data_IF_132574639002
#
_entry.id   IF_132574639002
#
_cell.length_a   1.000
_cell.length_b   1.000
_cell.length_c   1.000
_cell.angle_alpha   90.00
_cell.angle_beta   90.00
_cell.angle_gamma   90.00
#
_symmetry.space_group_name_H-M   'P 1'
#
loop_
_entity.id
_entity.type
_entity.pdbx_description
1 polymer ?
#
# COMPACT_ATOMS: atom_id res chain seq x y z
N UNK A 1 -17.34 0.39 5.83
CA UNK A 1 -17.22 1.58 4.35
C UNK A 1 -17.46 1.50 2.75
N UNK A 2 -16.09 1.19 2.34
CA UNK A 2 -15.72 0.63 1.19
C UNK A 2 -16.61 -0.53 0.37
N UNK A 3 -16.80 -1.68 1.08
CA UNK A 3 -17.76 -2.34 0.68
C UNK A 3 -19.24 -2.24 0.74
N UNK A 4 -20.17 -0.77 1.47
CA UNK A 4 -21.23 -0.58 1.10
C UNK A 4 -21.22 0.25 0.14
N UNK A 5 -19.75 1.30 -0.17
CA UNK A 5 -20.24 2.06 -1.45
C UNK A 5 -19.98 1.00 -2.57
N UNK A 6 -18.93 0.41 -2.85
CA UNK A 6 -18.82 -0.71 -4.11
C UNK A 6 -19.15 -1.88 -3.87
N UNK A 7 -20.01 -2.40 -4.65
CA UNK A 7 -20.49 -3.76 -3.94
C UNK A 7 -19.64 -4.85 -4.67
N UNK A 8 -19.19 -4.88 -6.26
CA UNK A 8 -18.46 -5.53 -6.51
C UNK A 8 -17.16 -5.63 -6.00
N UNK A 9 -16.58 -4.84 -4.70
CA UNK A 9 -15.46 -5.14 -3.82
C UNK A 9 -15.40 -6.48 -2.59
N UNK A 10 -17.18 -6.13 -2.42
CA UNK A 10 -18.05 -7.57 -1.60
C UNK A 10 -17.29 -8.43 -2.47
N UNK A 11 -17.54 -8.87 -3.55
CA UNK A 11 -17.77 -9.69 -4.46
C UNK A 11 -16.29 -10.53 -4.84
N UNK A 12 -15.68 -9.65 -4.83
CA UNK A 12 -13.77 -9.50 -5.15
C UNK A 12 -13.36 -10.18 -3.40
N UNK A 13 -13.94 -9.63 -2.65
CA UNK A 13 -13.31 -10.00 -1.12
C UNK A 13 -13.64 -11.65 -1.07
N UNK A 14 -15.00 -12.56 -1.34
CA UNK A 14 -15.11 -13.44 -1.22
C UNK A 14 -14.73 -13.96 -2.50
N UNK A 15 -14.32 -13.98 -3.65
CA UNK A 15 -13.49 -14.26 -4.25
C UNK A 15 -12.07 -14.57 -4.42
N UNK A 16 -11.35 -13.81 -3.92
CA UNK A 16 -10.15 -14.05 -3.15
C UNK A 16 -10.17 -15.14 -1.93
N UNK A 17 -10.92 -14.96 -1.06
CA UNK A 17 -10.91 -16.06 -0.43
C UNK A 17 -11.61 -17.29 -0.87
N UNK A 18 -12.40 -17.66 -1.26
CA UNK A 18 -12.19 -18.96 -2.19
C UNK A 18 -11.06 -19.45 -3.37
N UNK A 19 -10.46 -18.82 -3.79
CA UNK A 19 -9.25 -18.63 -4.96
C UNK A 19 -8.09 -19.26 -3.88
N UNK A 20 -7.66 -18.71 -2.58
CA UNK A 20 -6.78 -18.56 -1.65
C UNK A 20 -7.10 -20.36 -0.96
N UNK A 21 -8.63 -20.50 -1.00
CA UNK A 21 -9.22 -21.88 -0.31
C UNK A 21 -8.36 -22.98 -1.48
N UNK A 22 -8.61 -22.87 -2.64
CA UNK A 22 -8.85 -23.71 -3.76
C UNK A 22 -7.57 -24.04 -4.07
N UNK A 23 -6.66 -22.99 -3.54
CA UNK A 23 -4.83 -22.74 -3.86
C UNK A 23 -4.49 -23.72 -3.07
N UNK A 24 -5.00 -23.31 -1.53
CA UNK A 24 -4.38 -24.43 -0.64
C UNK A 24 -4.81 -25.62 -0.32
N UNK A 25 -5.80 -26.10 -0.92
CA UNK A 25 -6.84 -27.39 -0.82
C UNK A 25 -5.58 -28.04 -2.11
N UNK A 26 -5.62 -27.99 -3.69
CA UNK A 26 -4.82 -27.98 -4.52
C UNK A 26 -3.51 -28.50 -4.11
N UNK A 27 -2.84 -28.14 -3.39
CA UNK A 27 -1.19 -28.59 -2.63
C UNK A 27 -1.30 -29.55 -1.65
N UNK A 28 -2.52 -29.87 -1.33
CA UNK A 28 -2.54 -30.79 -0.33
C UNK A 28 -2.30 -32.94 -1.16
N UNK A 29 -2.42 -33.38 -0.49
CA UNK A 29 -2.80 -34.83 -0.57
C UNK A 29 -3.74 -35.06 -0.93
N UNK A 30 -4.35 -36.39 -1.86
CA UNK A 30 -6.12 -36.34 -1.96
C UNK A 30 -5.92 -37.26 -0.69
N UNK A 31 -7.37 -37.03 -0.06
CA UNK A 31 -7.97 -37.34 0.78
C UNK A 31 -7.84 -36.72 1.89
N UNK A 32 -7.29 -35.37 2.16
CA UNK A 32 -7.46 -34.65 3.18
C UNK A 32 -8.50 -34.35 3.23
N UNK A 33 -8.58 -33.80 4.79
CA UNK A 33 -9.98 -32.88 5.14
C UNK A 33 -9.61 -31.16 4.87
N UNK A 34 -10.60 -30.50 3.86
CA UNK A 34 -10.86 -29.16 3.34
C UNK A 34 -10.03 -28.61 4.64
N UNK A 35 -9.22 -27.35 4.26
CA UNK A 35 -8.96 -26.70 4.98
C UNK A 35 -8.92 -25.57 4.81
N UNK A 36 -9.64 -24.66 5.73
CA UNK A 36 -9.83 -22.80 6.03
C UNK A 36 -8.88 -22.27 5.54
N UNK A 37 -8.32 -21.61 4.77
CA UNK A 37 -6.71 -20.79 4.65
C UNK A 37 -6.84 -19.85 5.76
N UNK A 38 -8.09 -19.70 6.41
CA UNK A 38 -7.52 -18.81 7.94
C UNK A 38 -6.78 -19.82 8.63
N UNK A 39 -6.74 -21.03 8.73
CA UNK A 39 -6.62 -21.42 9.68
C UNK A 39 -4.92 -21.99 9.51
N UNK A 40 -4.34 -21.84 8.27
CA UNK A 40 -3.03 -21.86 7.57
C UNK A 40 -2.02 -20.57 7.73
N UNK A 41 -2.77 -20.10 7.08
CA UNK A 41 -2.14 -18.26 6.49
C UNK A 41 -2.32 -17.81 7.68
N UNK A 42 -1.00 -16.59 7.60
CA UNK A 42 -0.62 -15.78 8.54
C UNK A 42 -1.63 -15.19 8.74
N UNK A 43 -2.43 -14.75 9.76
CA UNK A 43 -3.05 -13.95 10.71
C UNK A 43 -2.90 -12.51 9.74
N UNK A 44 -1.86 -11.89 8.98
CA UNK A 44 -1.72 -10.94 8.25
C UNK A 44 -2.63 -10.68 7.12
N UNK A 45 -2.54 -11.67 6.60
CA UNK A 45 -3.41 -12.38 4.95
C UNK A 45 -5.01 -11.81 5.27
N UNK A 46 -5.60 -12.21 6.29
CA UNK A 46 -7.05 -11.98 6.29
C UNK A 46 -7.58 -10.25 6.70
N UNK A 47 -6.64 -9.58 7.13
CA UNK A 47 -6.66 -7.95 7.66
C UNK A 47 -6.01 -7.23 6.30
N UNK A 48 -4.86 -8.24 5.25
CA UNK A 48 -4.18 -7.16 4.55
C UNK A 48 -4.79 -6.61 3.45
N UNK A 49 -4.43 -5.03 3.23
CA UNK A 49 -5.38 -4.25 2.31
C UNK A 49 -4.53 -3.38 1.94
N UNK A 50 -4.56 -2.81 1.05
CA UNK A 50 -3.60 -1.70 0.94
C UNK A 50 -5.19 -0.64 -0.07
N UNK A 51 -4.73 1.17 0.32
CA UNK A 51 -5.86 1.45 0.06
C UNK A 51 -5.15 2.60 -1.09
N UNK A 52 -5.68 3.50 -1.98
CA UNK A 52 -4.63 4.74 -2.78
C UNK A 52 -5.79 6.04 -2.60
N UNK A 53 -5.53 7.33 -2.30
CA UNK A 53 -5.96 8.12 -2.26
C UNK A 53 -5.61 9.45 -2.92
N UNK A 54 -5.96 10.20 -3.28
CA UNK A 54 -5.23 11.66 -3.95
C UNK A 54 -5.71 12.61 -3.36
N UNK A 55 -4.85 13.59 -2.73
CA UNK A 55 -4.80 14.76 -2.05
C UNK A 55 -4.02 16.26 -3.68
N UNK A 56 -5.00 17.13 -2.97
CA UNK A 56 -4.85 18.47 -3.88
C UNK A 56 -3.90 19.58 -3.45
N UNK A 57 -3.63 19.20 -1.94
CA UNK A 57 -2.64 20.17 -1.35
C UNK A 57 -1.69 19.72 -0.39
N UNK A 58 -0.72 20.58 -0.09
CA UNK A 58 0.42 20.65 0.50
C UNK A 58 0.03 20.76 2.25
N UNK A 59 -1.04 21.24 2.03
CA UNK A 59 -1.91 21.27 3.79
C UNK A 59 -2.12 20.03 4.03
N UNK A 60 -3.16 19.57 2.95
CA UNK A 60 -3.61 18.05 2.71
C UNK A 60 -2.53 16.68 3.09
N UNK A 61 -1.90 17.18 2.13
CA UNK A 61 -0.68 15.56 2.46
C UNK A 61 0.25 15.92 4.01
N UNK A 62 0.24 17.00 4.12
CA UNK A 62 0.98 17.15 6.20
C UNK A 62 0.21 16.84 7.14
N UNK A 63 -1.41 17.19 7.05
CA UNK A 63 -2.45 16.93 8.02
C UNK A 63 -2.34 15.13 7.81
N UNK A 64 -2.64 14.82 6.44
CA UNK A 64 -2.61 13.01 6.17
C UNK A 64 -1.49 12.33 6.88
N UNK A 65 -0.33 13.33 6.78
CA UNK A 65 0.48 12.42 7.64
C UNK A 65 0.41 12.55 9.33
N UNK A 66 -0.30 13.49 9.55
CA UNK A 66 0.03 13.43 11.45
C UNK A 66 -1.06 12.39 11.39
N UNK A 67 -2.27 12.37 10.69
CA UNK A 67 -2.98 11.15 10.97
C UNK A 67 -2.43 10.10 10.77
N UNK A 68 -1.96 9.58 9.78
CA UNK A 68 -1.57 8.38 9.71
C UNK A 68 -0.35 7.62 11.06
N UNK A 69 0.37 8.74 11.29
CA UNK A 69 1.31 8.88 12.11
C UNK A 69 1.05 8.28 13.57
N UNK A 70 -0.73 8.71 13.72
CA UNK A 70 -1.04 8.38 15.12
C UNK A 70 -1.84 6.64 15.04
N UNK A 71 -2.16 5.96 13.99
CA UNK A 71 -2.01 4.71 13.92
C UNK A 71 -0.97 3.96 13.12
N UNK A 72 0.48 4.51 13.51
CA UNK A 72 1.89 4.01 13.48
C UNK A 72 2.43 3.84 11.74
N UNK A 73 1.49 4.55 11.11
CA UNK A 73 1.88 4.62 9.55
C UNK A 73 3.21 5.50 9.23
N UNK A 74 3.96 5.47 8.73
CA UNK A 74 4.92 6.22 8.25
C UNK A 74 5.27 6.32 6.82
N UNK A 75 5.86 7.84 6.23
CA UNK A 75 5.95 8.05 4.89
C UNK A 75 7.04 7.26 4.55
N UNK A 76 6.90 6.26 3.32
CA UNK A 76 7.87 5.01 2.85
C UNK A 76 7.84 5.11 1.22
N UNK A 77 9.09 5.49 0.69
CA UNK A 77 9.45 5.43 -0.70
C UNK A 77 9.34 6.77 -1.40
N UNK A 78 9.44 7.42 -2.86
CA UNK A 78 9.11 8.59 -3.16
C UNK A 78 8.95 8.30 -4.90
N UNK A 79 7.92 8.33 -5.14
CA UNK A 79 6.78 7.73 -6.35
C UNK A 79 6.84 9.08 -7.08
N UNK A 80 7.67 9.81 -8.07
CA UNK A 80 7.71 10.99 -9.23
C UNK A 80 6.53 10.17 -10.61
N UNK A 81 5.44 10.53 -10.23
CA UNK A 81 4.49 9.90 -11.48
C UNK A 81 4.34 11.25 -12.57
N UNK A 82 5.43 11.57 -12.97
CA UNK A 82 5.45 12.22 -14.40
C UNK A 82 6.33 10.62 -15.23
N UNK A 83 6.79 10.41 -14.97
CA UNK A 83 7.76 8.97 -15.51
C UNK A 83 6.49 8.32 -16.24
N UNK A 84 4.86 8.49 -15.73
CA UNK A 84 3.77 7.64 -16.81
C UNK A 84 2.96 8.93 -17.14
N UNK A 85 3.20 10.19 -17.40
CA UNK A 85 2.41 11.32 -17.80
C UNK A 85 1.66 11.41 -16.49
N UNK A 86 1.61 11.34 -15.50
CA UNK A 86 0.74 12.06 -14.22
C UNK A 86 1.02 13.17 -13.40
N UNK A 87 0.35 14.34 -13.25
CA UNK A 87 0.60 15.52 -12.80
C UNK A 87 0.67 15.75 -11.18
N UNK A 88 1.38 14.43 -11.03
CA UNK A 88 1.30 14.12 -9.44
C UNK A 88 2.48 13.39 -8.95
N UNK A 89 2.83 13.50 -7.48
CA UNK A 89 4.33 12.64 -6.91
C UNK A 89 3.43 11.73 -6.03
N UNK A 90 3.72 11.08 -4.74
CA UNK A 90 3.57 9.80 -4.06
C UNK A 90 4.66 9.20 -3.10
N UNK A 91 3.72 9.29 -2.10
CA UNK A 91 4.26 8.35 -1.01
C UNK A 91 3.31 7.28 -0.13
N UNK A 92 3.91 6.15 0.27
CA UNK A 92 3.24 5.50 0.77
C UNK A 92 3.38 5.47 2.25
N UNK A 93 2.03 5.57 2.76
CA UNK A 93 1.78 5.68 4.61
C UNK A 93 2.06 3.68 5.20
N UNK A 94 2.51 3.55 5.60
CA UNK A 94 2.56 2.10 6.23
C UNK A 94 3.65 2.03 7.48
N UNK A 95 2.93 0.51 8.44
CA UNK A 95 4.57 0.54 9.42
C UNK A 95 5.76 -0.12 8.90
N UNK A 96 6.77 0.51 10.06
CA UNK A 96 7.95 0.27 9.29
C UNK A 96 8.40 -0.71 10.42
N UNK A 97 8.16 -1.37 11.21
CA UNK A 97 8.47 -2.55 11.71
C UNK A 97 8.09 -3.84 11.83
N UNK A 98 8.66 -5.30 11.48
CA UNK A 98 7.95 -6.54 11.67
C UNK A 98 7.03 -7.20 12.10
N UNK A 99 7.41 -6.62 13.80
CA UNK A 99 5.90 -6.61 14.82
C UNK A 99 4.55 -5.97 14.22
N UNK A 100 4.77 -4.92 13.55
CA UNK A 100 3.37 -3.51 13.24
C UNK A 100 2.90 -4.85 12.27
N UNK A 101 3.96 -4.88 10.84
CA UNK A 101 3.06 -5.66 9.64
C UNK A 101 2.77 -6.98 9.86
N UNK A 102 3.25 -7.38 11.14
CA UNK A 102 2.70 -9.11 11.43
C UNK A 102 1.37 -9.02 12.01
N UNK A 103 1.00 -7.66 12.64
CA UNK A 103 -0.42 -7.47 12.91
C UNK A 103 -1.03 -6.68 12.25
N UNK A 104 -0.77 -5.76 11.79
CA UNK A 104 -1.96 -5.21 10.60
C UNK A 104 -0.62 -4.53 9.58
N UNK A 105 -0.85 -5.08 8.12
CA UNK A 105 0.23 -4.40 7.34
C UNK A 105 -0.88 -3.25 6.46
N UNK A 106 -1.73 -2.76 7.31
CA UNK A 106 -1.71 -1.55 5.95
C UNK A 106 -1.53 -0.77 5.53
N UNK A 107 -1.54 -0.63 4.34
CA UNK A 107 -1.01 0.84 3.59
C UNK A 107 -2.38 1.50 2.54
N UNK A 108 -1.89 2.96 2.88
CA UNK A 108 -1.92 4.08 1.75
C UNK A 108 -1.27 4.51 0.78
N UNK A 109 -1.54 3.92 -0.09
CA UNK A 109 -0.54 5.21 -1.29
C UNK A 109 -1.52 5.93 -1.62
N UNK A 110 -0.58 7.25 -1.00
CA UNK A 110 -1.06 8.91 -1.20
C UNK A 110 -0.35 9.24 -2.15
N UNK A 111 -1.14 10.12 -3.13
CA UNK A 111 -0.50 11.24 -4.11
C UNK A 111 -1.08 12.73 -3.87
N UNK A 112 -0.04 13.42 -4.24
CA UNK A 112 0.01 14.63 -4.31
C UNK A 112 -0.24 15.56 -5.72
N UNK A 113 -1.31 16.20 -5.98
CA UNK A 113 -1.33 17.39 -7.03
C UNK A 113 -0.14 18.28 -7.29
N UNK A 114 0.06 18.17 -8.57
CA UNK A 114 1.46 19.14 -8.94
C UNK A 114 1.00 19.86 -9.55
N UNK A 115 0.40 21.49 -9.06
CA UNK A 115 0.07 22.50 -9.75
C UNK A 115 0.54 22.87 -10.57
N UNK A 116 1.87 22.99 -10.20
CA UNK A 116 2.72 23.84 -11.41
C UNK A 116 3.24 22.76 -13.23
N UNK A 117 2.74 21.86 -12.88
CA UNK A 117 2.17 20.99 -14.16
C UNK A 117 0.95 20.79 -14.97
N UNK A 118 0.38 21.99 -14.67
CA UNK A 118 -1.18 22.27 -14.78
C UNK A 118 -1.34 23.61 -15.92
N UNK A 119 -1.78 23.58 -16.82
CA UNK A 119 -2.10 24.84 -17.74
C UNK A 119 -2.53 25.61 -16.64
N UNK A 120 -2.22 27.20 -17.02
CA UNK A 120 -2.99 28.43 -16.15
C UNK A 120 -4.38 28.27 -15.99
N UNK A 121 -5.33 28.07 -16.89
CA UNK A 121 -6.49 27.71 -16.91
C UNK A 121 -7.20 26.82 -15.77
N UNK A 122 -6.66 25.21 -15.66
CA UNK A 122 -6.65 24.37 -14.88
C UNK A 122 -6.17 24.77 -13.38
N UNK A 123 -5.08 25.59 -13.60
CA UNK A 123 -4.15 25.95 -11.80
C UNK A 123 -5.57 26.57 -11.27
N UNK A 124 -5.45 27.73 -11.79
CA UNK A 124 -6.16 29.33 -11.07
C UNK A 124 -7.72 28.23 -10.65
N UNK A 125 -8.49 27.24 -11.57
CA UNK A 125 -9.64 26.82 -11.04
C UNK A 125 -9.04 25.84 -9.95
N UNK A 126 -8.41 24.85 -10.39
CA UNK A 126 -8.16 24.13 -9.02
C UNK A 126 -7.60 24.74 -8.01
N UNK A 127 -6.90 25.88 -7.49
CA UNK A 127 -6.57 26.85 -6.62
C UNK A 127 -7.32 26.58 -5.71
N UNK A 128 -8.86 27.71 -6.89
CA UNK A 128 -9.91 27.91 -6.02
C UNK A 128 -10.93 27.44 -5.69
N UNK A 129 -11.12 26.12 -6.63
CA UNK A 129 -11.89 24.89 -5.90
C UNK A 129 -11.20 24.27 -4.18
N UNK A 130 -9.91 24.19 -4.60
CA UNK A 130 -9.16 23.19 -3.42
C UNK A 130 -9.31 24.19 -1.94
N UNK A 131 -9.28 25.51 -2.26
CA UNK A 131 -9.03 26.31 -1.24
C UNK A 131 -10.69 26.27 -0.42
N UNK A 132 -11.25 25.95 -1.11
CA UNK A 132 -13.02 26.13 -0.53
C UNK A 132 -13.44 24.98 0.61
N UNK A 133 -12.30 23.93 -0.45
CA UNK A 133 -12.89 22.05 0.67
C UNK A 133 -11.92 22.32 1.89
N UNK A 134 -12.70 21.97 2.94
CA UNK A 134 -11.94 21.27 4.06
C UNK A 134 -12.43 19.59 4.26
N UNK A 135 -11.40 18.88 4.37
CA UNK A 135 -11.38 17.24 4.00
C UNK A 135 -11.34 16.70 5.56
N UNK A 136 -11.02 17.36 6.16
CA UNK A 136 -10.90 17.13 7.63
C UNK A 136 -12.24 17.90 8.29
N UNK A 137 -12.91 16.77 9.22
CA UNK A 137 -13.71 17.62 10.29
C UNK A 137 -12.69 18.16 11.19
N UNK A 138 -13.24 18.98 12.03
CA UNK A 138 -12.81 20.36 13.40
C UNK A 138 -12.53 19.04 13.99
N UNK A 139 -13.55 17.62 14.25
CA UNK A 139 -13.24 16.91 15.41
C UNK A 139 -11.84 16.35 15.37
N UNK A 140 -11.58 16.16 14.04
CA UNK A 140 -10.79 15.29 14.07
C UNK A 140 -8.67 16.15 13.36
N UNK A 141 -8.90 17.06 13.57
CA UNK A 141 -7.84 17.90 14.23
C UNK A 141 -7.58 18.00 15.55
N UNK A 142 -9.05 18.05 15.82
CA UNK A 142 -8.60 18.21 17.39
C UNK A 142 -8.12 16.91 18.36
N UNK A 143 -8.67 16.35 17.40
CA UNK A 143 -8.11 14.63 18.30
C UNK A 143 -6.22 14.25 17.72
N UNK A 144 -5.71 15.03 16.34
CA UNK A 144 -4.73 14.70 16.20
C UNK A 144 -3.38 15.85 16.82
N UNK A 145 -4.54 16.79 17.04
CA UNK A 145 -3.46 17.44 18.41
C UNK A 145 -3.30 17.06 19.68
N UNK A 146 -4.56 16.38 19.96
CA UNK A 146 -4.68 16.01 21.32
C UNK A 146 -3.53 14.25 21.24
N UNK A 147 -3.34 13.58 20.44
CA UNK A 147 -2.59 12.54 20.12
C UNK A 147 -1.19 13.18 20.25
N UNK A 148 -0.95 14.04 19.57
CA UNK A 148 0.69 15.07 19.50
C UNK A 148 0.89 15.60 20.99
N UNK A 149 -0.26 15.77 21.82
CA UNK A 149 0.38 16.60 22.97
C UNK A 149 0.58 15.54 24.05
N UNK A 150 -0.52 14.21 24.24
CA UNK A 150 -0.32 12.93 25.57
C UNK A 150 0.42 12.22 24.68
N UNK A 151 1.17 12.15 23.40
CA UNK A 151 1.51 10.70 22.74
C UNK A 151 0.75 9.86 23.19
N UNK A 152 -0.53 9.55 22.38
CA UNK A 152 -1.10 8.46 22.06
C UNK A 152 -2.54 9.25 22.42
N UNK A 153 -3.77 8.37 22.07
CA UNK A 153 -5.24 8.33 22.62
C UNK A 153 -5.76 7.16 23.46
N UNK A 154 -6.83 7.50 24.22
CA UNK A 154 -7.43 6.61 24.91
C UNK A 154 -8.67 6.30 24.06
N UNK A 155 -9.18 4.72 24.66
CA UNK A 155 -9.46 3.92 23.68
C UNK A 155 -10.97 4.26 22.73
N UNK A 156 -11.55 5.42 23.94
CA UNK A 156 -12.47 6.08 23.33
C UNK A 156 -12.35 6.96 22.62
N UNK A 157 -11.33 7.42 22.46
CA UNK A 157 -10.84 8.79 21.41
C UNK A 157 -10.04 8.03 20.56
N UNK A 158 -9.78 6.80 20.40
CA UNK A 158 -9.61 6.10 19.29
C UNK A 158 -10.29 5.31 18.47
N UNK A 159 -11.84 5.25 18.94
CA UNK A 159 -12.64 4.79 18.28
C UNK A 159 -13.72 6.44 17.43
N UNK A 160 -13.59 7.35 18.35
CA UNK A 160 -14.19 9.11 17.93
C UNK A 160 -13.08 9.12 16.66
N UNK A 161 -11.84 8.90 17.03
CA UNK A 161 -10.79 9.31 15.99
C UNK A 161 -10.83 8.48 14.87
N UNK A 162 -11.27 6.93 14.65
CA UNK A 162 -11.80 6.46 13.38
C UNK A 162 -12.77 6.71 12.79
N UNK A 163 -13.90 7.19 13.22
CA UNK A 163 -15.24 7.90 12.65
C UNK A 163 -15.19 9.02 12.40
N UNK A 164 -14.83 9.74 12.75
CA UNK A 164 -13.92 11.02 11.79
C UNK A 164 -13.30 11.10 11.04
N UNK A 165 -12.04 10.62 11.03
CA UNK A 165 -11.25 9.92 10.58
C UNK A 165 -11.62 9.31 9.19
N UNK A 166 -12.66 8.42 8.78
CA UNK A 166 -13.51 8.00 7.72
C UNK A 166 -14.14 8.96 7.01
N UNK A 167 -15.17 10.41 7.76
CA UNK A 167 -15.52 11.20 6.88
C UNK A 167 -14.21 11.70 5.96
N UNK A 168 -12.92 11.84 6.57
CA UNK A 168 -12.26 12.05 4.79
C UNK A 168 -12.05 11.52 3.55
N UNK A 169 -12.40 10.06 4.14
CA UNK A 169 -12.65 9.56 2.90
C UNK A 169 -13.78 9.17 2.15
N UNK A 170 -14.78 8.89 2.69
CA UNK A 170 -16.06 8.72 2.29
C UNK A 170 -16.49 9.49 0.60
N UNK A 171 -17.23 8.36 0.31
CA UNK A 171 -17.68 9.22 -1.24
C UNK A 171 -18.95 10.45 -1.07
N UNK A 172 -18.32 11.10 -1.76
CA UNK A 172 -19.53 12.12 -2.30
C UNK A 172 -20.17 12.40 -3.63
N UNK A 173 -21.53 12.03 -3.92
CA UNK A 173 -21.80 11.97 -5.57
C UNK A 173 -22.13 13.66 -5.57
N UNK A 174 -21.94 14.46 -5.15
CA UNK A 174 -22.41 15.81 -5.19
C UNK A 174 -21.07 16.49 -4.98
N UNK A 175 -20.75 17.67 -6.53
CA UNK A 175 -19.25 17.99 -7.06
C UNK A 175 -19.47 19.67 -5.88
N UNK A 176 -18.26 19.94 -5.74
CA UNK A 176 -18.02 21.45 -5.53
C UNK A 176 -18.01 22.58 -6.23
N UNK A 177 -17.27 21.81 -7.80
CA UNK A 177 -17.05 22.77 -9.29
C UNK A 177 -18.38 22.73 -9.89
N UNK A 178 -18.61 23.20 -10.94
CA UNK A 178 -19.53 23.39 -11.77
C UNK A 178 -19.43 22.51 -12.80
N UNK A 179 -20.63 21.66 -13.92
CA UNK A 179 -20.33 21.29 -14.91
C UNK A 179 -19.30 21.14 -15.74
N UNK A 180 -19.17 23.04 -16.30
CA UNK A 180 -17.76 23.39 -16.74
C UNK A 180 -16.88 23.42 -16.34
N UNK A 181 -17.01 23.36 -15.33
CA UNK A 181 -15.28 23.46 -14.40
C UNK A 181 -14.88 22.36 -14.40
N UNK A 182 -15.55 21.43 -14.03
CA UNK A 182 -15.36 19.56 -14.36
C UNK A 182 -14.90 18.92 -15.44
N UNK A 183 -15.71 19.77 -16.69
CA UNK A 183 -15.27 19.62 -18.07
C UNK A 183 -13.97 20.07 -18.51
N UNK A 184 -13.30 21.48 -17.93
CA UNK A 184 -12.22 21.95 -18.29
C UNK A 184 -11.24 20.95 -17.20
N UNK A 185 -11.05 20.74 -16.08
CA UNK A 185 -10.39 19.92 -15.51
C UNK A 185 -10.53 18.65 -16.02
N UNK A 186 -10.98 17.82 -16.71
CA UNK A 186 -11.14 16.78 -16.87
C UNK A 186 -10.39 16.54 -17.99
N UNK A 187 -10.57 17.72 -19.04
CA UNK A 187 -9.99 17.30 -20.43
C UNK A 187 -8.05 18.04 -20.19
N UNK A 188 -8.01 18.72 -19.13
CA UNK A 188 -6.65 18.50 -18.04
C UNK A 188 -5.78 17.68 -18.47
N UNK A 189 -6.88 16.59 -17.26
CA UNK A 189 -6.62 14.99 -16.92
C UNK A 189 -7.86 14.90 -16.14
N UNK A 190 -8.42 13.26 -16.54
CA UNK A 190 -9.31 12.96 -15.25
C UNK A 190 -8.92 12.83 -14.11
N UNK A 191 -8.01 12.48 -13.79
CA UNK A 191 -7.05 12.69 -12.62
C UNK A 191 -7.17 13.98 -11.80
N UNK A 192 -7.18 14.95 -12.29
CA UNK A 192 -7.39 16.27 -11.81
C UNK A 192 -8.99 16.47 -11.79
N UNK A 193 -9.81 15.84 -12.72
CA UNK A 193 -11.28 16.27 -12.03
C UNK A 193 -11.22 15.30 -10.96
N UNK A 194 -11.03 13.98 -10.75
CA UNK A 194 -10.90 13.34 -9.89
C UNK A 194 -10.76 14.01 -8.22
N UNK A 195 -9.41 14.74 -8.58
CA UNK A 195 -8.50 15.19 -7.05
C UNK A 195 -9.44 16.77 -6.81
N UNK A 196 -9.91 17.57 -8.19
CA UNK A 196 -10.61 18.93 -7.37
C UNK A 196 -11.95 19.28 -7.08
N UNK A 197 -12.47 17.91 -7.86
CA UNK A 197 -13.85 18.15 -7.98
C UNK A 197 -14.88 18.06 -7.01
N UNK A 198 -14.26 17.15 -5.72
CA UNK A 198 -14.81 16.22 -4.77
C UNK A 198 -14.73 16.99 -3.20
N UNK A 199 -16.01 16.63 -2.38
CA UNK A 199 -15.20 17.68 -0.99
C UNK A 199 -14.33 16.75 -0.20
N UNK A 200 -14.34 15.59 -0.42
CA UNK A 200 -13.25 14.39 0.10
C UNK A 200 -12.23 14.41 -1.04
N UNK A 201 -10.71 13.44 -0.04
CA UNK A 201 -10.30 12.65 -0.60
C UNK A 201 -10.45 11.17 -0.87
N UNK A 202 -11.59 11.05 -1.43
CA UNK A 202 -12.24 9.44 -1.42
C UNK A 202 -11.31 8.05 -1.44
N UNK A 203 -11.78 7.14 -1.48
CA UNK A 203 -10.71 5.75 -1.58
C UNK A 203 -10.74 5.68 -3.05
N UNK A 204 -9.67 5.69 -3.81
CA UNK A 204 -9.99 5.20 -5.12
C UNK A 204 -9.88 3.83 -5.58
N UNK A 205 -9.20 3.11 -4.35
CA UNK A 205 -9.18 1.50 -4.75
C UNK A 205 -8.70 1.26 -3.11
N UNK A 206 -9.20 -0.07 -2.46
CA UNK A 206 -8.94 -1.09 -1.95
C UNK A 206 -8.91 -2.02 -2.16
N UNK A 207 -7.32 -2.89 -2.25
CA UNK A 207 -6.92 -3.80 -2.59
C UNK A 207 -6.82 -5.18 -1.44
N UNK A 208 -7.43 -6.36 -1.55
CA UNK A 208 -6.58 -7.69 -0.71
C UNK A 208 -6.22 -7.90 -1.31
N UNK A 209 -5.45 -9.26 -0.58
CA UNK A 209 -4.36 -9.95 -0.82
C UNK A 209 -4.64 -11.41 -1.21
N UNK A 210 -4.42 -11.59 -2.26
CA UNK A 210 -3.93 -12.78 -2.28
C UNK A 210 -2.96 -14.07 -2.74
N UNK A 211 -3.14 -15.18 -2.22
CA UNK A 211 -1.81 -16.01 -2.36
C UNK A 211 -1.69 -17.02 -3.73
N UNK A 212 -2.34 -16.82 -4.76
CA UNK A 212 -2.57 -17.13 -6.32
C UNK A 212 -3.60 -16.24 -7.10
N UNK A 213 -2.53 -14.75 -7.62
CA UNK A 213 -3.40 -13.92 -8.43
C UNK A 213 -3.94 -14.68 -9.85
N UNK A 214 -2.95 -15.58 -10.59
CA UNK A 214 -3.98 -16.52 -11.77
C UNK A 214 -4.96 -17.05 -11.77
N UNK A 215 -5.43 -17.58 -9.89
CA UNK A 215 -6.51 -18.10 -9.87
C UNK A 215 -7.67 -17.48 -9.96
N UNK A 216 -7.37 -16.20 -8.90
CA UNK A 216 -8.08 -15.04 -8.87
C UNK A 216 -8.53 -14.53 -9.98
N UNK A 217 -7.69 -14.16 -11.12
CA UNK A 217 -7.76 -13.67 -11.94
C UNK A 217 -9.07 -14.47 -13.28
N UNK A 218 -8.67 -15.87 -12.83
CA UNK A 218 -9.82 -16.63 -13.64
C UNK A 218 -10.45 -16.64 -13.17
N UNK A 219 -11.08 -16.25 -12.11
CA UNK A 219 -12.11 -16.96 -11.03
C UNK A 219 -12.70 -15.43 -11.51
N UNK A 220 -12.48 -14.27 -11.72
CA UNK A 220 -13.20 -13.31 -11.82
C UNK A 220 -13.06 -13.15 -13.69
N UNK A 221 -12.99 -13.35 -14.55
CA UNK A 221 -13.43 -13.88 -15.44
C UNK A 221 -14.29 -14.76 -15.61
N UNK A 222 -14.48 -15.69 -14.98
CA UNK A 222 -15.90 -17.12 -15.10
C UNK A 222 -16.77 -16.48 -14.48
N UNK A 223 -16.18 -15.21 -13.66
CA UNK A 223 -17.73 -14.47 -12.64
C UNK A 223 -18.03 -13.05 -13.17
N UNK A 224 -17.60 -13.37 -14.42
CA UNK A 224 -17.79 -12.18 -15.44
C UNK A 224 -17.45 -10.52 -14.76
N UNK A 225 -16.16 -10.36 -13.97
CA UNK A 225 -15.87 -9.35 -13.58
C UNK A 225 -14.96 -8.94 -14.91
N UNK A 226 -14.98 -7.46 -15.42
CA UNK A 226 -14.00 -6.59 -16.00
C UNK A 226 -12.60 -6.79 -15.78
N UNK A 227 -11.87 -7.73 -15.43
CA UNK A 227 -10.95 -8.26 -15.03
C UNK A 227 -9.99 -7.63 -16.31
N UNK A 228 -9.21 -6.88 -15.97
CA UNK A 228 -7.86 -6.52 -16.76
C UNK A 228 -7.32 -7.58 -17.69
N UNK A 229 -6.87 -8.06 -18.96
CA UNK A 229 -5.96 -9.19 -19.31
C UNK A 229 -4.63 -9.42 -18.78
N UNK A 230 -4.18 -8.81 -18.80
CA UNK A 230 -2.82 -8.29 -18.39
C UNK A 230 -2.84 -8.01 -16.70
N UNK A 231 -1.58 -9.21 -16.34
CA UNK A 231 -1.65 -8.96 -15.02
C UNK A 231 0.00 -8.25 -14.72
N UNK A 232 0.21 -7.25 -14.18
CA UNK A 232 0.88 -6.32 -13.50
C UNK A 232 2.22 -6.92 -12.56
N UNK A 233 3.36 -6.31 -12.40
CA UNK A 233 5.01 -7.27 -12.27
C UNK A 233 5.75 -7.99 -12.59
N UNK A 234 6.18 -8.99 -11.80
CA UNK A 234 6.87 -10.17 -12.56
C UNK A 234 5.92 -11.33 -12.97
N UNK A 235 6.53 -12.13 -13.92
CA UNK A 235 5.93 -13.72 -14.23
C UNK A 235 5.40 -14.22 -13.02
N UNK A 236 4.86 -15.36 -13.24
CA UNK A 236 4.57 -16.02 -11.89
C UNK A 236 5.83 -16.84 -11.85
N UNK A 237 6.36 -17.40 -10.70
CA UNK A 237 7.35 -17.88 -10.19
C UNK A 237 7.02 -18.81 -9.07
N UNK A 238 7.74 -19.70 -8.79
CA UNK A 238 7.91 -21.05 -7.38
C UNK A 238 8.20 -19.84 -6.16
N UNK A 239 8.63 -18.51 -6.41
CA UNK A 239 9.22 -17.72 -5.29
C UNK A 239 9.00 -16.06 -5.87
N UNK A 240 7.37 -16.15 -5.00
CA UNK A 240 7.26 -14.93 -5.77
C UNK A 240 7.84 -13.90 -5.48
N UNK A 241 7.93 -12.57 -5.99
CA UNK A 241 8.91 -10.97 -6.36
C UNK A 241 8.10 -10.26 -6.20
N UNK A 242 8.36 -9.08 -5.15
CA UNK A 242 7.40 -7.95 -5.38
C UNK A 242 6.36 -7.82 -5.34
N UNK A 243 5.31 -7.56 -5.91
CA UNK A 243 3.98 -7.82 -6.67
C UNK A 243 3.61 -8.38 -7.53
N UNK A 244 2.76 -9.34 -7.50
CA UNK A 244 1.90 -8.68 -8.70
C UNK A 244 0.39 -8.60 -8.80
N UNK A 245 -0.27 -7.54 -9.55
CA UNK A 245 -1.51 -7.26 -9.10
C UNK A 245 -2.31 -6.91 -10.47
N UNK A 246 -4.01 -7.30 -10.29
CA UNK A 246 -4.75 -6.71 -11.81
C UNK A 246 -5.74 -6.24 -11.40
N UNK A 247 -6.54 -5.37 -11.99
CA UNK A 247 -7.87 -4.47 -11.47
C UNK A 247 -9.03 -4.39 -12.60
N UNK A 248 -10.14 -3.94 -12.12
CA UNK A 248 -11.05 -4.07 -12.62
C UNK A 248 -11.68 -2.28 -12.59
N UNK A 249 -12.77 -1.72 -13.40
CA UNK A 249 -13.82 -0.84 -13.32
C UNK A 249 -14.30 -1.93 -12.58
N UNK A 250 -14.84 -0.27 -10.87
CA UNK A 250 -15.62 -1.30 -10.00
C UNK A 250 -17.00 -0.92 -10.58
N UNK A 251 -17.14 0.85 -10.84
CA UNK A 251 -18.88 1.53 -10.58
C UNK A 251 -18.38 2.74 -11.06
N UNK A 252 -18.93 3.28 -12.38
CA UNK A 252 -19.41 4.37 -12.72
C UNK A 252 -20.41 4.84 -12.27
N UNK A 253 -20.04 6.05 -11.02
CA UNK A 253 -21.09 6.41 -10.39
C UNK A 253 -21.88 8.02 -10.69
N UNK A 254 -22.55 8.07 -10.26
CA UNK A 254 -23.47 9.32 -10.46
C UNK A 254 -23.32 10.48 -9.92
N UNK A 255 -22.69 11.67 -10.56
CA UNK A 255 -22.21 12.64 -9.60
C UNK A 255 -23.51 13.95 -10.08
N UNK A 256 -23.61 14.89 -9.15
CA UNK A 256 -24.16 16.18 -9.15
C UNK A 256 -23.53 17.56 -9.65
N UNK A 257 -23.42 17.89 -10.31
CA UNK A 257 -23.11 19.25 -10.27
C UNK A 257 -23.53 20.12 -10.76
N UNK A 258 -23.24 21.72 -9.96
CA UNK A 258 -23.87 22.81 -10.68
C UNK A 258 -23.91 23.81 -11.43
N UNK A 259 -25.09 23.63 -12.59
CA UNK A 259 -24.70 24.51 -13.57
C UNK A 259 -25.00 26.02 -13.32
N UNK A 260 -24.78 26.96 -14.18
CA UNK A 260 -24.87 28.54 -14.46
C UNK A 260 -25.09 28.91 -13.56
N UNK A 261 -27.04 28.55 -13.38
CA UNK A 261 -27.95 28.94 -12.39
C UNK A 261 -28.00 28.14 -11.04
N UNK A 262 -26.99 28.05 -10.55
CA UNK A 262 -26.97 26.84 -9.10
C UNK A 262 -27.85 25.47 -9.18
N UNK A 263 -28.47 25.57 -9.89
CA UNK A 263 -29.08 24.06 -9.37
C UNK A 263 -28.37 23.14 -10.01
N UNK A 264 -28.57 21.77 -9.58
CA UNK A 264 -27.59 20.39 -9.57
C UNK A 264 -28.26 19.81 -11.01
N UNK A 265 -27.53 19.25 -11.87
CA UNK A 265 -27.33 18.81 -12.96
C UNK A 265 -26.71 17.41 -12.96
N UNK A 266 -27.60 16.06 -13.74
CA UNK A 266 -26.82 15.13 -13.35
C UNK A 266 -26.44 14.75 -14.27
N UNK A 267 -24.17 14.32 -13.78
CA UNK A 267 -23.61 13.71 -14.88
C UNK A 267 -23.24 12.19 -14.09
N UNK A 268 -21.79 12.10 -14.76
CA UNK A 268 -20.76 10.58 -14.24
C UNK A 268 -19.64 11.14 -14.25
N UNK A 269 -18.79 10.20 -12.90
CA UNK A 269 -17.78 10.18 -13.06
C UNK A 269 -16.99 8.91 -12.70
N UNK A 270 -15.96 8.48 -13.14
CA UNK A 270 -15.70 6.93 -13.07
C UNK A 270 -14.30 7.26 -12.18
N UNK A 271 -14.47 7.10 -10.62
CA UNK A 271 -13.68 7.10 -9.33
C UNK A 271 -13.39 6.00 -9.11
N UNK A 272 -13.91 4.77 -9.32
CA UNK A 272 -13.95 3.28 -8.20
C UNK A 272 -13.32 2.22 -9.05
N UNK A 273 -12.29 1.94 -8.55
CA UNK A 273 -11.69 0.71 -9.23
C UNK A 273 -11.62 -0.73 -7.93
N UNK A 274 -11.60 -1.77 -8.56
CA UNK A 274 -11.32 -3.29 -7.87
C UNK A 274 -9.96 -3.18 -8.10
N UNK A 275 -9.00 -3.92 -7.02
CA UNK A 275 -7.66 -4.33 -7.61
C UNK A 275 -7.49 -5.18 -6.31
N UNK A 276 -6.70 -6.30 -6.91
CA UNK A 276 -6.17 -7.82 -5.90
C UNK A 276 -4.68 -7.59 -6.49
N UNK A 277 -4.02 -7.82 -5.02
CA UNK A 277 -2.39 -7.83 -5.08
C UNK A 277 -1.61 -9.71 -4.64
N UNK A 278 -1.22 -10.11 -5.03
CA UNK A 278 -0.37 -11.01 -4.56
C UNK A 278 0.83 -10.66 -4.03
N UNK A 279 1.62 -10.56 -2.97
CA UNK A 279 2.91 -9.84 -2.32
C UNK A 279 3.99 -11.06 -2.43
N UNK A 280 5.28 -11.02 -2.86
CA UNK A 280 6.18 -11.80 -2.91
C UNK A 280 7.14 -11.17 -1.96
N UNK A 281 8.36 -11.60 -1.91
CA UNK A 281 9.78 -11.09 -1.16
C UNK A 281 10.11 -9.41 -1.37
N UNK A 282 10.60 -9.00 -1.04
CA UNK A 282 11.52 -7.98 -1.13
C UNK A 282 12.71 -8.33 -2.16
N UNK A 283 12.64 -7.92 -3.00
CA UNK A 283 14.29 -8.49 -4.02
C UNK A 283 14.03 -7.76 -4.76
N UNK A 284 15.62 -7.43 -5.60
CA UNK A 284 15.97 -7.71 -7.01
C UNK A 284 16.10 -9.59 -7.83
N UNK A 285 15.35 -9.00 -8.84
CA UNK A 285 14.63 -10.31 -9.96
C UNK A 285 15.19 -11.53 -9.90
N UNK A 286 15.45 -12.49 -9.23
CA UNK A 286 16.16 -13.86 -9.04
C UNK A 286 15.14 -14.64 -8.60
N UNK A 287 15.31 -15.92 -8.64
CA UNK A 287 14.21 -17.38 -8.81
C UNK A 287 14.46 -18.52 -7.67
N UNK A 288 15.66 -18.67 -7.08
CA UNK A 288 15.57 -19.40 -5.92
C UNK A 288 15.89 -18.89 -4.32
N UNK A 289 15.32 -19.25 -3.29
CA UNK A 289 15.77 -18.30 -2.03
C UNK A 289 17.01 -19.05 -1.53
N UNK A 290 17.59 -19.63 -2.11
CA UNK A 290 18.63 -20.40 -1.16
C UNK A 290 19.83 -19.42 -1.70
N UNK A 291 20.01 -19.77 -3.09
CA UNK A 291 20.50 -18.50 -4.17
C UNK A 291 20.42 -16.98 -3.68
N UNK A 292 18.88 -16.66 -3.95
CA UNK A 292 18.67 -15.68 -3.45
C UNK A 292 19.17 -14.68 -2.14
N UNK A 293 19.51 -15.68 -0.92
CA UNK A 293 20.11 -15.14 0.40
C UNK A 293 21.70 -15.33 -0.03
N UNK A 294 22.31 -16.21 -0.40
CA UNK A 294 23.53 -16.36 -0.80
C UNK A 294 24.59 -15.42 -1.70
N UNK A 295 23.63 -14.58 -3.05
CA UNK A 295 23.69 -13.52 -3.59
C UNK A 295 23.13 -12.02 -2.93
N UNK A 296 22.60 -12.10 -1.55
CA UNK A 296 22.13 -10.79 -1.05
C UNK A 296 21.17 -10.61 -1.70
N UNK A 297 20.48 -10.97 -2.76
CA UNK A 297 19.30 -10.37 -3.42
C UNK A 297 17.66 -10.23 -2.96
N UNK A 298 17.88 -10.66 -1.77
CA UNK A 298 16.52 -10.15 -0.81
C UNK A 298 16.83 -10.25 0.50
N UNK A 299 16.05 -9.84 1.17
CA UNK A 299 15.81 -10.05 2.79
C UNK A 299 15.48 -10.70 3.26
N UNK A 300 16.07 -11.21 4.51
CA UNK A 300 15.61 -12.37 5.23
C UNK A 300 15.47 -11.81 6.59
N UNK A 301 14.45 -12.82 7.57
CA UNK A 301 13.94 -12.60 8.89
C UNK A 301 14.38 -14.04 9.51
N UNK A 302 15.84 -13.70 10.51
CA UNK A 302 15.87 -14.91 11.29
C UNK A 302 15.66 -15.24 12.27
N UNK A 303 15.66 -16.40 12.70
CA UNK A 303 14.55 -16.90 14.31
C UNK A 303 15.37 -17.98 14.37
N UNK A 304 15.23 -18.49 16.25
CA UNK A 304 15.73 -19.37 16.65
C UNK A 304 14.75 -20.76 16.06
N UNK A 305 15.53 -21.75 15.74
CA UNK A 305 14.60 -23.16 15.84
C UNK A 305 14.46 -23.86 17.28
N UNK A 306 13.25 -24.38 17.10
CA UNK A 306 13.15 -25.29 18.14
C UNK A 306 14.46 -25.98 19.09
N UNK A 307 15.16 -26.10 18.02
CA UNK A 307 16.81 -26.76 18.31
C UNK A 307 17.61 -25.69 19.23
N UNK A 308 17.69 -24.70 18.59
CA UNK A 308 18.46 -23.52 18.81
C UNK A 308 18.10 -23.17 20.48
N UNK A 309 16.64 -22.57 20.52
CA UNK A 309 15.90 -22.51 21.71
C UNK A 309 16.46 -23.57 23.05
N UNK A 310 16.48 -24.73 22.81
CA UNK A 310 16.72 -25.95 23.52
C UNK A 310 18.11 -25.84 23.62
N UNK A 311 18.84 -25.60 23.09
CA UNK A 311 20.71 -25.36 23.44
C UNK A 311 20.70 -24.12 24.12
N UNK A 312 19.88 -22.90 24.47
CA UNK A 312 20.12 -22.11 25.34
C UNK A 312 19.82 -22.61 27.06
N UNK A 313 19.09 -24.07 26.88
CA UNK A 313 19.12 -24.56 28.41
C UNK A 313 20.24 -25.47 28.66
N UNK A 314 21.60 -25.46 27.92
CA UNK A 314 22.53 -26.28 28.09
C UNK A 314 23.71 -24.72 28.08
N UNK A 315 23.21 -23.57 28.97
CA UNK A 315 23.73 -22.44 28.72
C UNK A 315 25.59 -22.50 28.37
N UNK A 316 25.95 -23.19 28.61
CA UNK A 316 27.55 -23.51 28.83
C UNK A 316 28.58 -23.42 27.49
N UNK A 317 27.67 -24.34 26.09
CA UNK A 317 28.72 -24.24 25.02
C UNK A 317 28.94 -23.01 24.09
N UNK A 318 28.00 -22.18 24.22
CA UNK A 318 27.66 -20.98 23.19
C UNK A 318 28.26 -19.63 23.54
N UNK A 319 27.71 -19.14 25.03
CA UNK A 319 27.90 -18.09 25.62
C UNK A 319 29.35 -17.44 25.24
N UNK A 320 29.56 -16.25 24.45
CA UNK A 320 30.78 -15.40 24.32
C UNK A 320 31.21 -15.86 23.23
N UNK A 321 30.98 -16.86 22.46
CA UNK A 321 31.74 -17.49 21.28
C UNK A 321 31.10 -16.65 20.30
N UNK A 322 31.93 -16.39 19.08
CA UNK A 322 31.81 -15.88 17.53
C UNK A 322 31.47 -17.31 16.48
N UNK A 323 30.37 -16.93 15.92
CA UNK A 323 29.75 -18.01 14.88
C UNK A 323 29.55 -17.50 13.91
N UNK A 324 29.79 -18.12 12.75
CA UNK A 324 29.01 -17.24 11.38
C UNK A 324 27.80 -17.83 11.65
N UNK A 325 26.91 -17.33 10.33
CA UNK A 325 25.62 -17.50 10.23
C UNK A 325 25.38 -18.88 9.18
N UNK A 326 26.21 -18.78 8.34
CA UNK A 326 26.41 -20.42 8.11
C UNK A 326 26.21 -21.43 8.61
N UNK A 327 27.73 -21.77 9.57
CA UNK A 327 27.61 -22.47 10.61
C UNK A 327 25.88 -22.98 11.38
N UNK A 328 25.70 -21.49 12.04
CA UNK A 328 24.23 -21.58 12.47
C UNK A 328 23.06 -22.23 11.89
N UNK A 329 23.25 -22.11 10.17
CA UNK A 329 22.10 -22.65 9.65
C UNK A 329 22.37 -24.30 9.50
N UNK A 330 23.67 -24.55 9.12
CA UNK A 330 23.93 -25.88 9.03
C UNK A 330 23.75 -26.93 9.89
N UNK A 331 24.16 -26.22 11.48
CA UNK A 331 23.63 -26.97 12.49
C UNK A 331 21.74 -26.56 13.05
N UNK A 332 20.90 -26.08 12.17
CA UNK A 332 19.98 -25.70 12.71
C UNK A 332 19.44 -25.30 13.81
N UNK A 333 20.28 -24.29 14.22
CA UNK A 333 19.94 -23.78 15.43
C UNK A 333 19.26 -22.52 15.07
N UNK A 334 19.65 -21.33 13.64
CA UNK A 334 18.88 -20.79 13.27
C UNK A 334 17.99 -20.88 11.82
N UNK A 335 17.05 -20.76 11.85
CA UNK A 335 16.10 -20.50 10.37
C UNK A 335 15.61 -19.00 10.15
N UNK A 336 15.64 -19.25 8.60
CA UNK A 336 15.22 -17.97 7.97
C UNK A 336 13.81 -17.85 7.13
N UNK A 337 12.90 -16.57 7.49
CA UNK A 337 11.89 -16.35 6.36
C UNK A 337 12.03 -15.24 5.47
N UNK A 338 12.24 -15.21 4.10
CA UNK A 338 11.95 -14.05 3.40
C UNK A 338 11.12 -12.78 3.96
N UNK A 339 11.55 -12.17 3.70
CA UNK A 339 11.00 -10.43 4.19
C UNK A 339 9.53 -10.28 2.63
N UNK A 340 8.70 -10.04 3.52
CA UNK A 340 7.65 -9.78 2.52
C UNK A 340 7.53 -8.37 1.72
N UNK A 341 7.54 -8.14 0.22
CA UNK A 341 7.41 -6.81 -0.10
C UNK A 341 6.09 -5.95 0.52
N UNK A 342 6.60 -4.73 0.96
CA UNK A 342 5.50 -3.94 1.39
C UNK A 342 4.99 -2.57 0.56
N UNK A 343 6.21 -2.53 -0.44
CA UNK A 343 5.72 -1.08 -1.00
C UNK A 343 5.08 -1.30 -2.50
N UNK A 344 5.54 -0.62 -2.97
CA UNK A 344 4.77 -0.47 -4.85
C UNK A 344 5.85 -0.49 -5.75
N UNK A 345 5.63 -1.13 -7.15
CA UNK A 345 6.25 -1.26 -8.12
C UNK A 345 6.80 0.57 -8.88
N UNK A 346 7.36 0.78 -9.01
CA UNK A 346 7.47 2.89 -9.75
C UNK A 346 6.60 2.61 -10.83
N UNK A 347 6.51 1.74 -11.50
CA UNK A 347 5.85 1.51 -13.10
C UNK A 347 4.27 1.34 -12.93
N UNK A 348 3.60 0.23 -11.16
CA UNK A 348 2.41 0.36 -11.13
C UNK A 348 1.98 1.17 -10.37
N UNK A 349 2.21 2.01 -9.54
CA UNK A 349 2.17 3.18 -9.37
C UNK A 349 1.35 3.84 -10.53
N UNK A 350 1.69 3.65 -11.55
CA UNK A 350 1.24 4.17 -12.79
C UNK A 350 0.04 3.53 -13.20
N UNK A 351 -0.25 1.84 -12.71
CA UNK A 351 -0.60 1.03 -12.93
C UNK A 351 -2.11 1.42 -12.24
N UNK A 352 -2.11 1.40 -11.07
CA UNK A 352 -3.60 2.54 -10.10
C UNK A 352 -3.97 3.40 -10.77
N UNK A 353 -2.90 4.58 -11.97
CA UNK A 353 -3.67 5.35 -12.24
C UNK A 353 -3.94 5.20 -13.91
N UNK A 354 -3.16 4.05 -14.25
CA UNK A 354 -3.49 3.47 -16.12
C UNK A 354 -4.63 2.77 -15.88
N UNK A 355 -5.19 1.88 -14.38
CA UNK A 355 -6.29 1.36 -14.19
C UNK A 355 -7.40 2.57 -15.10
N UNK A 356 -7.69 3.36 -14.73
CA UNK A 356 -8.39 4.52 -14.82
C UNK A 356 -8.19 4.92 -16.55
N UNK A 357 -7.26 5.16 -17.06
CA UNK A 357 -6.87 5.52 -18.52
C UNK A 357 -6.41 4.07 -19.42
N UNK A 358 -7.21 3.74 -20.70
CA UNK A 358 -6.98 2.48 -21.20
C UNK A 358 -5.49 2.84 -21.58
N UNK A 359 -4.42 1.88 -22.04
CA UNK A 359 -3.28 1.91 -22.41
C UNK A 359 -2.43 3.57 -22.76
N UNK A 360 -1.37 3.34 -21.95
CA UNK A 360 -0.07 4.61 -22.67
C UNK A 360 1.14 4.17 -22.13
N UNK A 361 1.97 3.47 -22.94
CA UNK A 361 3.18 2.91 -22.82
C UNK A 361 4.49 4.13 -23.20
N UNK A 362 4.77 4.80 -22.07
CA UNK A 362 6.15 5.28 -22.53
C UNK A 362 7.03 5.48 -21.73
N UNK A 363 8.21 5.02 -21.22
CA UNK A 363 8.89 4.96 -20.05
C UNK A 363 10.28 5.15 -20.83
N UNK A 364 10.79 6.16 -20.09
CA UNK A 364 12.33 6.14 -20.37
C UNK A 364 12.79 7.84 -19.20
N UNK A 365 13.79 7.48 -19.03
CA UNK A 365 14.68 8.48 -18.58
C UNK A 365 14.46 9.47 -17.00
N UNK A 366 14.76 9.11 -15.69
CA UNK A 366 14.53 9.60 -14.80
C UNK A 366 15.61 9.03 -13.87
N UNK A 367 16.73 9.60 -13.46
CA UNK A 367 17.44 9.50 -12.48
C UNK A 367 18.24 10.99 -11.85
N UNK A 368 18.35 12.12 -13.07
CA UNK A 368 19.47 13.02 -12.81
C UNK A 368 18.54 13.91 -11.64
N UNK A 369 16.85 14.42 -11.75
CA UNK A 369 16.38 15.47 -11.30
C UNK A 369 15.39 14.92 -10.04
N UNK A 370 15.76 13.77 -9.54
CA UNK A 370 14.56 13.48 -8.38
C UNK A 370 14.89 13.94 -7.22
N UNK A 371 16.21 14.79 -6.92
CA UNK A 371 16.63 15.40 -5.31
C UNK A 371 16.08 16.51 -5.23
N UNK A 372 15.72 17.59 -5.74
CA UNK A 372 15.14 18.89 -5.87
C UNK A 372 13.74 18.49 -5.62
N UNK A 373 13.42 17.49 -6.68
CA UNK A 373 11.65 17.45 -6.16
C UNK A 373 11.71 16.81 -5.28
N UNK A 374 12.28 15.58 -4.89
CA UNK A 374 11.87 15.06 -3.59
C UNK A 374 11.86 15.70 -2.60
N UNK A 375 12.92 17.11 -2.34
CA UNK A 375 13.33 17.97 -1.27
C UNK A 375 12.21 19.34 -1.44
N UNK A 376 10.89 18.96 -2.22
CA UNK A 376 10.21 19.45 -2.90
C UNK A 376 8.59 19.25 -1.91
N UNK A 377 8.58 18.22 -2.20
CA UNK A 377 7.78 16.76 -1.69
C UNK A 377 8.35 16.98 -0.24
N UNK A 378 9.08 16.69 0.53
CA UNK A 378 9.52 15.98 2.12
C UNK A 378 9.10 17.67 2.41
N UNK A 379 9.42 18.88 1.89
CA UNK A 379 8.98 20.39 2.74
C UNK A 379 7.66 20.06 2.76
N UNK A 380 7.03 19.69 1.93
CA UNK A 380 4.96 19.95 1.51
C UNK A 380 4.80 18.81 2.63
N UNK A 381 5.47 17.98 2.93
CA UNK A 381 4.83 16.45 3.70
C UNK A 381 5.44 16.83 4.97
N UNK A 382 6.27 17.58 5.33
CA UNK A 382 6.97 18.27 6.70
C UNK A 382 7.72 17.31 7.39
N UNK A 383 7.73 15.95 6.61
CA UNK A 383 9.34 15.10 7.21
C UNK A 383 10.21 14.26 6.02
N UNK A 384 11.22 14.06 6.08
CA UNK A 384 12.28 13.40 5.22
C UNK A 384 10.87 11.92 5.21
N UNK A 385 11.15 11.53 3.79
CA UNK A 385 10.84 10.00 3.27
C UNK A 385 11.81 9.08 3.82
N UNK A 386 11.32 7.65 4.20
CA UNK A 386 12.04 6.36 4.94
C UNK A 386 12.06 6.12 3.13
N UNK A 387 13.88 5.64 3.39
CA UNK A 387 13.83 4.48 2.73
C UNK A 387 13.37 3.12 2.59
N UNK A 388 12.60 2.67 1.68
CA UNK A 388 12.34 1.10 1.43
C UNK A 388 13.24 0.22 1.90
N UNK A 389 14.36 0.25 1.49
CA UNK A 389 15.46 -0.72 1.54
C UNK A 389 15.82 -0.92 2.77
N UNK A 390 16.16 0.71 3.81
CA UNK A 390 16.82 0.88 4.69
C UNK A 390 16.04 0.00 5.96
N UNK A 391 14.48 0.05 5.43
CA UNK A 391 13.79 -0.87 6.70
C UNK A 391 13.78 -2.13 6.40
N UNK A 392 14.07 -2.65 5.35
CA UNK A 392 14.11 -4.38 5.10
C UNK A 392 15.68 -4.59 5.53
N UNK A 393 16.53 -3.99 5.37
CA UNK A 393 17.84 -4.15 6.13
C UNK A 393 17.59 -4.34 7.57
N UNK A 394 17.15 -2.72 7.74
CA UNK A 394 17.08 -2.61 9.65
C UNK A 394 16.25 -4.03 10.27
N UNK A 395 15.44 -4.55 9.17
CA UNK A 395 14.30 -5.45 9.75
C UNK A 395 15.38 -7.11 9.94
N UNK A 396 16.25 -7.21 8.47
CA UNK A 396 17.07 -8.57 8.31
C UNK A 396 17.93 -8.10 9.69
N UNK A 397 18.91 -7.28 10.15
CA UNK A 397 20.03 -6.70 11.30
C UNK A 397 19.15 -7.11 12.55
N UNK A 398 18.06 -6.33 12.41
CA UNK A 398 17.05 -6.77 14.32
C UNK A 398 17.18 -8.18 14.31
N UNK A 399 16.84 -9.31 13.29
CA UNK A 399 16.10 -10.29 13.37
C UNK A 399 17.71 -10.76 13.62
N UNK A 400 18.68 -10.86 13.04
CA UNK A 400 20.27 -11.67 13.63
C UNK A 400 20.32 -10.93 15.19
N UNK A 401 20.39 -9.71 14.98
CA UNK A 401 20.90 -9.69 16.54
C UNK A 401 19.71 -9.80 17.63
N UNK A 402 18.35 -10.30 17.24
CA UNK A 402 17.49 -10.83 18.30
C UNK A 402 18.34 -12.23 18.63
N UNK A 403 18.34 -12.75 17.52
CA UNK A 403 18.94 -14.13 17.64
C UNK A 403 20.68 -14.46 18.17
N UNK A 404 21.27 -13.74 17.82
CA UNK A 404 22.63 -13.06 18.92
C UNK A 404 22.42 -13.25 20.31
N UNK A 405 21.61 -12.62 20.43
CA UNK A 405 21.53 -11.70 21.84
C UNK A 405 20.59 -12.79 22.73
N UNK A 406 19.73 -13.52 22.27
CA UNK A 406 19.25 -15.03 22.63
C UNK A 406 20.64 -15.90 23.01
N UNK A 407 21.39 -16.43 21.89
CA UNK A 407 21.83 -17.23 21.92
C UNK A 407 23.25 -17.26 22.77
N UNK A 408 23.31 -15.77 22.86
CA UNK A 408 24.36 -15.31 24.05
C UNK A 408 25.78 -15.16 23.13
N UNK A 409 25.76 -15.17 22.10
CA UNK A 409 27.00 -14.75 21.12
C UNK A 409 27.41 -13.51 20.85
N UNK A 410 28.98 -13.76 21.32
CA UNK A 410 29.97 -12.14 21.02
C UNK A 410 29.01 -11.62 19.85
N UNK A 411 29.35 -11.87 18.29
CA UNK A 411 28.84 -11.82 17.41
C UNK A 411 28.26 -13.09 16.72
N UNK A 412 27.96 -13.01 15.15
CA UNK A 412 27.29 -13.69 14.07
C UNK A 412 28.17 -13.10 12.93
N UNK A 413 29.17 -13.79 12.32
CA UNK A 413 29.69 -13.72 11.22
C UNK A 413 29.17 -13.92 9.85
N UNK A 414 28.81 -13.14 8.62
CA UNK A 414 28.50 -13.18 7.46
C UNK A 414 29.20 -13.90 6.59
#
# INVERSE_FOLDING_TARGET
MYKSEVPLYSDLVDLVWKADAEAINASQKQGSPTIDPNDILPSRNRVERHGAIRLGTAYELSTIRRMFAIMGMFPVGYYDLRAVGFPMHATTFRPGTKEALSKNPFRVFTTVLRMELLTEKARDLAQRALRQRNIFTNRLIALIELAEKQDGLSSAECKEFIVEGLETFRWHSKATVTVEEYQILKAEHPLIADVVSFPSCHINLLAPQTIDIDLVQKMMQDNGMPAKERIEGPTRRQFPILLRQTSFKALEETVYFRDAHDAYVKGSHTARFGEVEQRGYALTRKDDIAELRSQQLAYFCHRLTSHGQRSLDSKDELEGRSMTLAQLLETNIIEYDSIIYEDFLPLSAGGIFNSNLGSTSQSEQLVMEADEVLDGFQRKLGTSIIDEFHLYTHMQQDSLENCRKQLGLEVILH
#
